data_IF_589672066940
#
_entry.id   IF_589672066940
#
_cell.length_a   1.000
_cell.length_b   1.000
_cell.length_c   1.000
_cell.angle_alpha   90.00
_cell.angle_beta   90.00
_cell.angle_gamma   90.00
#
_symmetry.space_group_name_H-M   'P 1'
#
loop_
_entity.id
_entity.type
_entity.pdbx_description
1 polymer ?
#
# COMPACT_ATOMS: atom_id res chain seq x y z
N UNK A 1 6.87 26.60 0.04
CA UNK A 1 6.56 24.33 -0.87
C UNK A 1 7.05 23.24 0.20
N UNK A 2 7.88 23.37 1.08
CA UNK A 2 8.38 21.98 1.69
C UNK A 2 7.75 21.84 3.17
N UNK A 3 6.98 23.20 3.89
CA UNK A 3 6.50 23.11 4.95
C UNK A 3 5.15 22.59 4.57
N UNK A 4 4.02 22.79 2.93
CA UNK A 4 3.38 22.58 2.90
C UNK A 4 3.36 21.22 2.80
N UNK A 5 4.49 20.25 1.87
CA UNK A 5 4.14 18.75 2.10
C UNK A 5 4.54 18.04 2.77
N UNK A 6 5.27 18.94 4.11
CA UNK A 6 5.44 18.38 5.52
C UNK A 6 4.24 18.35 6.48
N UNK A 7 3.22 19.26 6.65
CA UNK A 7 2.12 19.25 6.57
C UNK A 7 1.11 18.29 5.95
N UNK A 8 0.80 18.25 4.98
CA UNK A 8 0.46 17.06 4.52
C UNK A 8 0.50 15.60 4.66
N UNK A 9 1.78 15.25 4.82
CA UNK A 9 2.21 14.31 4.98
C UNK A 9 1.60 13.80 6.82
N UNK A 10 2.05 14.63 7.38
CA UNK A 10 1.74 14.49 8.58
C UNK A 10 0.34 14.35 9.27
N UNK A 11 -0.47 15.30 7.99
CA UNK A 11 -2.13 15.01 8.42
C UNK A 11 -2.37 13.51 6.90
N UNK A 12 -1.98 13.23 6.44
CA UNK A 12 -2.19 11.92 5.82
C UNK A 12 -1.64 10.38 6.89
N UNK A 13 -0.65 10.74 7.26
CA UNK A 13 -0.53 9.68 8.92
C UNK A 13 -1.02 9.85 10.66
N UNK A 14 -1.88 10.93 10.32
CA UNK A 14 -2.89 10.95 11.54
C UNK A 14 -4.40 10.34 11.02
N UNK A 15 -4.58 9.98 10.16
CA UNK A 15 -5.77 9.15 9.77
C UNK A 15 -5.71 8.46 10.03
N UNK A 16 -7.31 7.70 10.24
CA UNK A 16 -7.52 6.24 10.64
C UNK A 16 -7.30 5.35 9.42
N UNK A 17 -7.83 6.17 8.18
CA UNK A 17 -8.18 5.66 6.64
C UNK A 17 -6.76 5.52 6.02
N UNK A 18 -5.51 6.23 6.25
CA UNK A 18 -4.14 5.84 5.45
C UNK A 18 -3.86 4.15 6.42
N UNK A 19 -3.79 3.80 8.05
CA UNK A 19 -3.43 3.48 8.71
C UNK A 19 -4.30 1.71 8.14
N UNK A 20 -5.54 2.08 7.65
CA UNK A 20 -6.45 0.68 7.18
C UNK A 20 -5.39 0.41 5.83
N UNK A 21 -5.74 1.09 4.95
CA UNK A 21 -4.88 0.90 3.64
C UNK A 21 -3.21 0.60 4.16
N UNK A 22 -2.70 0.68 5.26
CA UNK A 22 -1.15 0.07 5.59
C UNK A 22 -1.44 -1.45 5.80
N UNK A 23 -2.36 -1.00 6.73
CA UNK A 23 -3.09 -2.86 7.41
C UNK A 23 -3.70 -3.97 6.29
N UNK A 24 -3.77 -3.33 5.13
CA UNK A 24 -4.28 -3.90 4.48
C UNK A 24 -3.61 -4.43 3.02
N UNK A 25 -2.60 -3.33 2.82
CA UNK A 25 -0.98 -3.50 1.71
C UNK A 25 -0.64 -4.93 2.51
N UNK A 26 -0.17 -4.93 4.13
CA UNK A 26 0.63 -5.92 4.57
C UNK A 26 -0.01 -6.75 4.64
N UNK A 27 -1.25 -7.29 5.12
CA UNK A 27 -2.18 -8.43 5.19
C UNK A 27 -1.66 -9.25 3.80
N UNK A 28 -2.35 -8.63 2.17
CA UNK A 28 -2.25 -9.05 1.52
C UNK A 28 -0.74 -9.22 0.86
N UNK A 29 0.20 -8.40 0.99
CA UNK A 29 1.36 -8.57 0.51
C UNK A 29 2.28 -10.11 1.56
N UNK A 30 1.76 -10.11 2.94
CA UNK A 30 1.68 -10.96 3.74
C UNK A 30 1.24 -12.24 3.26
N UNK A 31 0.00 -12.57 3.22
CA UNK A 31 -0.58 -13.61 2.66
C UNK A 31 0.22 -13.86 1.31
N UNK A 32 0.34 -13.68 -0.02
CA UNK A 32 -0.06 -13.66 -1.10
C UNK A 32 1.68 -14.69 -1.23
N UNK A 33 2.66 -13.61 -0.43
CA UNK A 33 3.70 -13.84 -0.51
C UNK A 33 4.11 -15.31 0.60
N UNK A 34 3.95 -15.43 1.83
CA UNK A 34 4.14 -16.35 2.57
C UNK A 34 3.18 -17.31 2.71
N UNK A 35 2.18 -17.50 2.24
CA UNK A 35 1.07 -18.23 2.72
C UNK A 35 0.35 -19.19 1.24
N UNK A 36 0.07 -18.56 0.18
CA UNK A 36 0.18 -19.67 -1.06
C UNK A 36 1.34 -20.24 -1.75
N UNK A 37 1.24 -21.29 -1.91
CA UNK A 37 1.96 -21.81 -2.12
C UNK A 37 2.74 -21.86 -3.79
N UNK A 38 1.69 -21.74 -4.74
CA UNK A 38 2.30 -20.98 -5.86
C UNK A 38 3.14 -19.82 -5.92
N UNK A 39 3.50 -18.84 -4.76
CA UNK A 39 4.04 -17.66 -4.71
C UNK A 39 4.89 -17.36 -3.71
N UNK A 40 5.06 -18.58 -3.09
CA UNK A 40 5.76 -19.50 -1.64
C UNK A 40 7.44 -18.31 -1.70
N UNK A 41 7.41 -17.74 -1.17
CA UNK A 41 9.29 -17.74 -0.93
C UNK A 41 9.70 -18.77 -0.05
N UNK A 42 8.97 -19.54 0.55
CA UNK A 42 9.81 -20.88 1.42
C UNK A 42 9.47 -21.84 1.26
N UNK A 43 8.49 -22.07 -0.20
CA UNK A 43 8.35 -23.77 -0.50
C UNK A 43 9.29 -23.97 -1.84
N UNK A 44 9.71 -22.42 -2.51
CA UNK A 44 10.50 -22.46 -3.58
C UNK A 44 12.09 -22.67 -2.70
N UNK A 45 12.79 -23.66 -3.30
CA UNK A 45 14.33 -23.79 -3.36
C UNK A 45 14.81 -22.91 -3.03
N UNK A 46 14.52 -21.78 -4.20
CA UNK A 46 15.25 -20.39 -4.25
C UNK A 46 14.51 -19.24 -3.83
N UNK A 47 15.03 -17.96 -3.06
CA UNK A 47 13.84 -17.43 -2.41
C UNK A 47 14.00 -15.94 -3.55
N UNK A 48 12.99 -15.93 -4.90
CA UNK A 48 13.02 -15.32 -6.08
C UNK A 48 11.15 -14.38 -5.79
N UNK A 49 11.74 -12.82 -5.78
CA UNK A 49 10.65 -11.79 -5.96
C UNK A 49 9.76 -11.66 -7.04
N UNK A 50 9.98 -12.34 -8.03
CA UNK A 50 9.37 -12.55 -9.22
C UNK A 50 7.69 -12.22 -8.79
N UNK A 51 7.04 -13.20 -7.92
CA UNK A 51 5.95 -13.08 -7.34
C UNK A 51 5.39 -11.51 -6.67
N UNK A 52 6.57 -11.39 -5.90
CA UNK A 52 5.59 -9.50 -5.58
C UNK A 52 5.79 -9.06 -6.57
N UNK A 53 6.71 -9.03 -7.28
CA UNK A 53 6.96 -7.12 -8.61
C UNK A 53 5.96 -7.68 -9.74
N UNK A 54 5.53 -9.07 -9.72
CA UNK A 54 3.68 -9.38 -10.74
C UNK A 54 2.65 -8.37 -9.80
N UNK A 55 3.07 -9.06 -8.45
CA UNK A 55 1.33 -8.45 -7.69
C UNK A 55 1.59 -6.98 -7.07
N UNK A 56 2.51 -6.29 -7.49
CA UNK A 56 2.84 -5.02 -6.69
C UNK A 56 2.07 -4.07 -7.62
N UNK A 57 2.09 -4.10 -9.01
CA UNK A 57 1.00 -2.88 -9.95
C UNK A 57 -0.21 -2.86 -9.92
N UNK A 58 -0.51 -4.25 -9.54
CA UNK A 58 -2.12 -4.30 -9.36
C UNK A 58 -2.47 -3.92 -7.83
N UNK A 59 -1.54 -4.29 -6.85
CA UNK A 59 -2.05 -3.64 -5.75
C UNK A 59 -2.00 -1.89 -5.35
N UNK A 60 -1.20 -2.02 -5.77
CA UNK A 60 -1.12 -0.57 -5.83
C UNK A 60 -2.05 0.33 -6.86
N UNK A 61 -2.37 -0.36 -8.47
CA UNK A 61 -3.36 0.63 -8.87
C UNK A 61 -4.71 0.85 -8.04
N UNK A 62 -4.64 0.05 -7.15
CA UNK A 62 -5.76 -0.23 -6.27
C UNK A 62 -5.72 0.80 -4.99
N UNK A 63 -4.29 0.53 -4.40
CA UNK A 63 -3.83 1.38 -3.29
C UNK A 63 -4.10 3.12 -3.37
N UNK A 64 -2.98 3.49 -4.67
CA UNK A 64 -2.84 4.61 -4.49
C UNK A 64 -4.43 5.85 -4.60
N UNK A 65 -4.97 5.57 -5.35
CA UNK A 65 -6.47 6.30 -6.07
C UNK A 65 -6.88 6.66 -4.64
N UNK A 66 -7.22 4.81 -3.51
CA UNK A 66 -7.94 4.93 -2.39
C UNK A 66 -6.94 6.51 -1.44
N UNK A 67 -5.54 6.08 -1.30
CA UNK A 67 -4.92 7.10 -0.20
C UNK A 67 -5.20 8.57 -0.84
N UNK A 68 -5.34 8.68 -2.55
CA UNK A 68 -4.91 10.19 -2.82
C UNK A 68 -6.80 10.51 -3.04
N UNK A 69 -7.63 9.93 -3.05
CA UNK A 69 -8.92 10.09 -3.07
C UNK A 69 -9.37 11.17 -1.80
N UNK A 70 -8.71 11.03 -0.84
CA UNK A 70 -8.91 11.84 0.95
C UNK A 70 -8.18 13.21 0.39
N UNK A 71 -7.24 13.33 0.27
CA UNK A 71 -6.21 14.70 -0.26
C UNK A 71 -7.02 15.22 -1.44
N UNK A 72 -6.91 14.89 -2.29
CA UNK A 72 -8.21 15.93 -3.13
C UNK A 72 -9.35 15.77 -2.27
N UNK A 73 -10.31 15.11 -1.86
CA UNK A 73 -11.93 15.38 -1.13
C UNK A 73 -11.56 16.34 -0.22
N UNK A 74 -10.24 16.59 0.74
CA UNK A 74 -10.09 17.48 2.14
C UNK A 74 -9.88 19.20 0.82
N UNK A 75 -9.04 18.84 0.19
CA UNK A 75 -9.58 20.24 -0.92
C UNK A 75 -10.40 20.57 -2.21
N UNK A 76 -11.53 19.80 -2.06
CA UNK A 76 -12.54 20.07 -2.48
C UNK A 76 -13.20 20.19 -2.06
N UNK A 77 -13.67 20.56 -0.66
CA UNK A 77 -14.16 20.57 0.55
C UNK A 77 -14.63 22.37 1.04
N UNK A 78 -13.34 22.42 0.54
CA UNK A 78 -12.57 23.81 1.44
C UNK A 78 -13.28 25.05 0.18
#
# INVERSE_FOLDING_TARGET
MWMICKKEWQQFFSSVTGYMVLGIFLLFTGLLLFVFPDTSLLNFGYAHLNGFFNLMPWLLLFLIPAITMRSISEEMRA
#
